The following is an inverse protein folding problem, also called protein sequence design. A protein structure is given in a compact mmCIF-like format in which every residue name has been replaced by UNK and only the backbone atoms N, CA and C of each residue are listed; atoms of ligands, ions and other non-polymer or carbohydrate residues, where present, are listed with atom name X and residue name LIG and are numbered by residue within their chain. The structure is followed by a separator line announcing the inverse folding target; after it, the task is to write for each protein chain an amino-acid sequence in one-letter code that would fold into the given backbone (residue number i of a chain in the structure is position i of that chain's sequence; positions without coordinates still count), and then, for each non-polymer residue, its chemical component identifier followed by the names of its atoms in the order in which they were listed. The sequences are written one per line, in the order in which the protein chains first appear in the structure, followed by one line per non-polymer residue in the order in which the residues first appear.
data_IF_046740334793
#
_entry.id   IF_046740334793
#
_cell.length_a   1.000
_cell.length_b   1.000
_cell.length_c   1.000
_cell.angle_alpha   90.00
_cell.angle_beta   90.00
_cell.angle_gamma   90.00
#
_symmetry.space_group_name_H-M   'P 1'
#
loop_
_entity.id
_entity.type
_entity.pdbx_description
1 polymer ?
#
# COMPACT_ATOMS: atom_id res chain seq x y z
N UNK A 1 21.05 -1.84 20.82
CA UNK A 1 19.40 -1.85 21.23
C UNK A 1 18.12 -1.70 20.71
N UNK A 2 16.48 -2.40 20.54
CA UNK A 2 15.72 -2.55 19.43
C UNK A 2 15.62 -0.86 19.64
N UNK A 3 15.25 -0.38 18.73
CA UNK A 3 14.45 1.05 18.19
C UNK A 3 13.00 0.67 18.61
N UNK A 4 12.30 0.56 19.89
CA UNK A 4 11.25 0.33 20.27
C UNK A 4 10.21 1.37 19.19
N UNK A 5 9.25 0.85 18.78
CA UNK A 5 7.87 1.27 17.84
C UNK A 5 7.37 1.68 19.34
N UNK A 6 7.62 2.29 20.12
CA UNK A 6 6.31 2.97 21.28
C UNK A 6 5.46 3.82 20.09
N UNK A 7 4.05 3.67 19.83
CA UNK A 7 3.48 2.88 20.95
C UNK A 7 1.85 3.41 20.93
N UNK A 8 1.49 2.41 20.54
CA UNK A 8 -0.32 2.75 20.53
C UNK A 8 -1.35 2.26 21.89
N UNK A 9 -1.49 2.96 22.37
CA UNK A 9 -1.87 3.19 24.18
C UNK A 9 -3.57 2.13 23.47
N UNK A 10 -4.11 1.49 24.28
CA UNK A 10 -4.90 1.43 25.25
C UNK A 10 -6.29 1.77 24.96
N UNK A 11 -7.10 0.93 23.32
CA UNK A 11 -7.91 0.39 22.88
C UNK A 11 -7.90 -0.73 22.42
N UNK A 12 -8.61 -1.66 22.81
CA UNK A 12 -8.40 -2.77 21.50
C UNK A 12 -9.07 -2.64 20.15
N UNK A 13 -8.30 -2.27 19.33
CA UNK A 13 -8.95 -1.27 18.01
C UNK A 13 -10.09 -1.85 17.61
N UNK A 14 -10.88 -0.92 17.48
CA UNK A 14 -12.29 -1.38 16.97
C UNK A 14 -12.20 -2.06 15.91
N UNK A 15 -13.09 -2.84 15.50
CA UNK A 15 -12.65 -3.66 13.84
C UNK A 15 -13.11 -2.83 12.87
N UNK A 16 -13.02 -1.44 12.69
CA UNK A 16 -13.05 -0.21 11.81
C UNK A 16 -11.53 0.40 11.92
N UNK A 17 -10.93 1.03 12.94
CA UNK A 17 -9.96 1.07 13.22
C UNK A 17 -8.98 -0.11 12.31
N UNK A 18 -9.31 -1.34 12.74
CA UNK A 18 -7.83 -2.40 12.33
C UNK A 18 -8.49 -2.52 10.68
N UNK A 19 -9.70 -2.60 9.99
CA UNK A 19 -9.61 -2.43 8.67
C UNK A 19 -9.11 -0.86 8.09
N UNK A 20 -9.30 -0.11 8.63
CA UNK A 20 -8.39 1.03 7.93
C UNK A 20 -6.86 0.99 7.84
N UNK A 21 -5.86 0.16 9.35
CA UNK A 21 -5.04 0.31 9.33
C UNK A 21 -4.49 -0.66 8.20
N UNK A 22 -5.07 -1.93 8.20
CA UNK A 22 -5.23 -3.13 7.39
C UNK A 22 -4.83 -2.39 5.46
N UNK A 23 -5.77 -1.13 5.04
CA UNK A 23 -5.88 -0.91 4.28
C UNK A 23 -4.74 0.17 3.90
N UNK A 24 -4.55 1.30 4.88
CA UNK A 24 -2.98 2.05 4.94
C UNK A 24 -2.24 1.24 4.27
N UNK A 25 -1.64 0.07 5.45
CA UNK A 25 -0.55 -0.91 5.14
C UNK A 25 -0.44 -1.44 3.65
N UNK A 26 -1.82 -2.23 3.43
CA UNK A 26 -1.92 -2.84 1.83
C UNK A 26 -1.80 -1.81 0.63
N UNK A 27 -2.45 -0.62 1.22
CA UNK A 27 -1.88 0.45 0.15
C UNK A 27 -0.60 0.78 -0.06
N UNK A 28 0.11 1.22 0.67
CA UNK A 28 1.59 1.90 1.14
C UNK A 28 2.36 0.33 0.57
N UNK A 29 2.05 -0.34 0.82
CA UNK A 29 2.95 -1.90 0.38
C UNK A 29 2.70 -2.07 -1.27
N UNK A 30 0.96 -1.79 -1.74
CA UNK A 30 0.77 -2.39 -2.79
C UNK A 30 1.33 -0.78 -4.33
N UNK A 31 1.54 0.11 -3.54
CA UNK A 31 1.85 1.64 -4.56
C UNK A 31 3.63 1.43 -4.12
N UNK A 32 4.18 0.88 -3.03
CA UNK A 32 6.14 0.97 -3.04
C UNK A 32 6.20 -0.28 -4.20
N UNK A 33 5.61 -1.38 -4.28
CA UNK A 33 5.86 -2.35 -5.31
C UNK A 33 5.72 -2.35 -6.76
N UNK A 34 4.10 -1.59 -6.93
CA UNK A 34 3.83 -0.95 -8.14
C UNK A 34 4.98 0.08 -8.52
N UNK A 35 5.41 0.87 -7.64
CA UNK A 35 6.50 1.85 -8.23
C UNK A 35 7.67 1.38 -8.49
N UNK A 36 8.39 0.40 -7.42
CA UNK A 36 9.44 -0.64 -7.66
C UNK A 36 9.38 -1.25 -9.20
N UNK A 37 8.54 -2.03 -9.22
CA UNK A 37 8.10 -2.81 -10.44
C UNK A 37 7.63 -1.92 -12.03
N UNK A 38 6.64 -1.41 -11.30
CA UNK A 38 5.99 -0.28 -12.82
C UNK A 38 6.90 0.60 -12.27
N UNK A 39 7.62 1.29 -12.14
CA UNK A 39 8.78 2.13 -12.43
C UNK A 39 9.96 1.61 -12.99
N UNK A 40 10.57 0.96 -12.22
CA UNK A 40 11.81 0.07 -12.85
C UNK A 40 11.53 -0.40 -14.40
N UNK A 41 10.32 -0.77 -14.90
CA UNK A 41 10.14 -1.05 -16.40
C UNK A 41 9.17 -0.15 -16.78
N UNK A 42 9.20 1.08 -16.10
CA UNK A 42 9.06 2.29 -17.42
C UNK A 42 10.25 2.99 -17.48
N UNK A 43 11.62 2.88 -16.32
CA UNK A 43 12.20 3.71 -16.79
C UNK A 43 13.22 2.71 -17.71
N UNK A 44 13.23 1.22 -17.86
CA UNK A 44 14.35 0.13 -18.87
C UNK A 44 13.69 0.67 -19.67
N UNK A 45 12.38 0.63 -19.96
CA UNK A 45 11.51 0.61 -21.72
C UNK A 45 11.87 2.29 -22.05
N UNK A 46 12.79 3.46 -21.41
CA UNK A 46 12.98 4.31 -22.10
C UNK A 46 11.79 5.17 -22.02
N UNK A 47 10.25 5.51 -21.04
CA UNK A 47 9.34 6.20 -21.25
C UNK A 47 9.95 7.35 -20.60
N UNK A 48 9.68 8.41 -21.22
CA UNK A 48 10.22 9.82 -20.59
C UNK A 48 8.84 11.14 -19.78
N UNK A 49 8.79 10.92 -18.77
CA UNK A 49 8.44 11.74 -18.31
C UNK A 49 6.93 11.90 -18.24
N UNK A 50 5.78 12.18 -18.86
CA UNK A 50 4.71 12.12 -18.73
C UNK A 50 3.82 10.74 -18.81
N UNK A 51 4.04 10.07 -19.52
CA UNK A 51 3.71 8.62 -19.77
C UNK A 51 3.76 7.99 -19.17
N UNK A 52 5.35 7.84 -18.06
CA UNK A 52 6.01 7.22 -17.09
C UNK A 52 4.81 6.97 -15.89
N UNK A 53 4.60 8.83 -15.39
CA UNK A 53 4.39 8.83 -14.33
C UNK A 53 2.72 8.32 -14.24
N UNK A 54 1.91 8.34 -15.35
CA UNK A 54 0.56 8.08 -15.93
C UNK A 54 0.37 6.51 -16.32
N UNK A 55 1.69 5.88 -16.89
CA UNK A 55 1.42 4.23 -16.58
C UNK A 55 1.69 4.04 -15.33
N UNK A 56 3.19 4.39 -14.51
CA UNK A 56 3.45 3.83 -12.91
C UNK A 56 2.34 4.30 -12.19
N UNK A 57 1.84 5.74 -12.57
CA UNK A 57 0.64 5.73 -11.69
C UNK A 57 -0.81 4.87 -11.85
N UNK A 58 -0.98 4.60 -12.89
CA UNK A 58 -2.25 3.84 -13.00
C UNK A 58 -1.61 2.01 -12.39
N UNK A 59 -0.45 1.61 -12.53
CA UNK A 59 -0.28 0.40 -11.60
C UNK A 59 -0.12 0.53 -10.36
N UNK A 60 0.22 1.92 -9.86
CA UNK A 60 0.50 1.90 -8.43
C UNK A 60 -1.06 2.14 -7.35
N UNK A 61 -1.97 2.79 -8.34
CA UNK A 61 -3.56 2.84 -8.28
C UNK A 61 -3.83 1.84 -8.02
N UNK A 62 -3.79 0.75 -9.24
CA UNK A 62 -4.73 -0.71 -9.05
C UNK A 62 -3.66 -1.44 -8.15
N UNK A 63 -2.65 -1.26 -8.05
CA UNK A 63 -1.61 -2.30 -7.16
C UNK A 63 -2.48 -1.92 -5.93
N UNK A 64 -2.24 -0.81 -5.52
CA UNK A 64 -2.45 -0.31 -3.83
C UNK A 64 -4.06 -0.36 -3.72
N UNK A 65 -4.68 -0.10 -4.64
CA UNK A 65 -6.75 -0.30 -4.16
C UNK A 65 -6.56 -1.77 -4.30
N UNK A 66 -6.13 -2.93 -4.93
CA UNK A 66 -6.59 -4.28 -4.52
C UNK A 66 -5.71 -4.51 -3.57
N UNK A 67 -4.36 -4.51 -3.15
CA UNK A 67 -3.74 -4.72 -2.25
C UNK A 67 -4.18 -4.38 -0.99
N UNK A 68 -4.74 -3.07 -0.63
CA UNK A 68 -5.70 -2.27 0.38
C UNK A 68 -6.38 -2.64 0.58
N UNK A 69 -7.30 -3.11 0.08
CA UNK A 69 -9.07 -3.63 -0.51
C UNK A 69 -8.93 -5.15 0.13
N UNK A 70 -7.97 -5.88 -0.11
CA UNK A 70 -7.57 -7.39 -0.09
C UNK A 70 -7.21 -7.11 1.67
N UNK A 71 -6.28 -7.01 2.51
CA UNK A 71 -5.69 -6.65 3.47
C UNK A 71 -7.22 -5.61 4.23
N UNK A 72 -7.80 -4.85 3.68
CA UNK A 72 -8.59 -4.35 4.52
C UNK A 72 -10.22 -5.44 4.74
N UNK A 73 -10.07 -5.94 3.80
CA UNK A 73 -10.93 -7.36 3.57
C UNK A 73 -10.64 -7.95 5.17
N UNK A 74 -9.27 -8.80 4.53
CA UNK A 74 -8.74 -9.78 5.66
C UNK A 74 -8.69 -9.54 7.41
N UNK A 75 -8.55 -7.85 7.19
CA UNK A 75 -8.61 -7.12 8.80
C UNK A 75 -9.79 -6.84 9.40
N UNK A 76 -10.66 -7.25 8.52
CA UNK A 76 -12.39 -7.17 9.02
C UNK A 76 -13.24 -8.48 9.45
N UNK A 77 -12.31 -9.53 8.39
CA UNK A 77 -13.00 -10.78 9.16
C UNK A 77 -12.48 -11.58 10.27
N UNK A 78 -11.18 -10.66 10.54
CA UNK A 78 -10.32 -10.47 11.53
C UNK A 78 -10.63 -9.92 12.41
N UNK A 79 -11.62 -8.69 12.75
CA UNK A 79 -12.18 -8.46 13.78
C UNK A 79 -13.46 -9.74 14.27
#
# INVERSE_FOLDING_TARGET
MPVGVGGSYHHGPSCWDRIRMGFVIGFCVGMASGALFGGFGALRYGLRGRELVNNVGKTMLQGGGTFGTFMAIGSGIRC
#
